data_IF_191651501699
#
_entry.id   IF_191651501699
#
_cell.length_a   1.000
_cell.length_b   1.000
_cell.length_c   1.000
_cell.angle_alpha   90.00
_cell.angle_beta   90.00
_cell.angle_gamma   90.00
#
_symmetry.space_group_name_H-M   'P 1'
#
loop_
_entity.id
_entity.type
_entity.pdbx_description
1 polymer ?
#
# COMPACT_ATOMS: atom_id res chain seq x y z
N UNK A 1 -26.61 -43.89 -74.43
CA UNK A 1 -28.36 -44.58 -74.03
C UNK A 1 -28.54 -44.77 -72.75
N UNK A 2 -29.64 -43.67 -72.58
CA UNK A 2 -30.83 -44.03 -70.95
C UNK A 2 -29.77 -44.28 -69.73
N UNK A 3 -29.95 -43.48 -68.77
CA UNK A 3 -31.38 -42.81 -68.18
C UNK A 3 -31.15 -41.98 -67.22
N UNK A 4 -32.33 -40.43 -66.96
CA UNK A 4 -32.51 -40.24 -65.68
C UNK A 4 -32.10 -41.04 -64.08
N UNK A 5 -32.40 -39.86 -63.40
CA UNK A 5 -32.91 -38.91 -62.79
C UNK A 5 -33.24 -39.16 -61.60
N UNK A 6 -33.00 -37.68 -60.38
CA UNK A 6 -33.86 -37.26 -58.99
C UNK A 6 -33.65 -36.29 -59.22
N UNK A 7 -34.65 -35.24 -58.46
CA UNK A 7 -34.64 -34.13 -58.20
C UNK A 7 -34.45 -34.28 -56.63
N UNK A 8 -33.82 -33.36 -55.45
CA UNK A 8 -34.28 -33.10 -54.32
C UNK A 8 -33.74 -31.88 -54.26
N UNK A 9 -34.62 -30.84 -54.27
CA UNK A 9 -34.73 -29.45 -53.58
C UNK A 9 -34.15 -29.43 -52.55
N UNK A 10 -32.97 -28.22 -51.91
CA UNK A 10 -32.95 -27.91 -50.93
C UNK A 10 -33.00 -26.14 -50.96
N UNK A 11 -34.14 -26.19 -50.12
CA UNK A 11 -35.06 -24.60 -50.12
C UNK A 11 -34.11 -24.26 -48.99
N UNK A 12 -33.44 -23.04 -48.82
CA UNK A 12 -32.70 -21.99 -47.92
C UNK A 12 -33.02 -21.85 -46.73
N UNK A 13 -31.95 -22.23 -46.21
CA UNK A 13 -31.62 -22.14 -44.61
C UNK A 13 -31.78 -20.84 -44.34
N UNK A 14 -33.43 -20.42 -43.18
CA UNK A 14 -33.13 -19.27 -42.55
C UNK A 14 -32.49 -19.71 -41.57
N UNK A 15 -31.32 -18.76 -41.50
CA UNK A 15 -30.50 -18.80 -40.35
C UNK A 15 -29.87 -17.17 -40.56
N UNK A 16 -30.69 -16.05 -40.27
CA UNK A 16 -30.08 -14.74 -40.17
C UNK A 16 -29.84 -14.90 -39.15
N UNK A 17 -28.50 -15.11 -38.33
CA UNK A 17 -28.00 -15.15 -37.34
C UNK A 17 -27.29 -13.51 -37.22
N UNK A 18 -28.83 -12.53 -36.52
CA UNK A 18 -28.25 -11.03 -35.80
C UNK A 18 -27.42 -11.35 -34.90
N UNK A 19 -25.90 -9.82 -35.05
CA UNK A 19 -24.84 -9.82 -34.43
C UNK A 19 -25.43 -10.09 -32.92
N UNK A 20 -25.55 -11.12 -31.74
CA UNK A 20 -25.67 -10.80 -30.21
C UNK A 20 -24.85 -9.94 -30.18
N UNK A 21 -25.16 -8.49 -30.66
CA UNK A 21 -24.31 -7.11 -29.66
C UNK A 21 -25.11 -6.77 -28.29
N UNK A 22 -24.30 -6.61 -27.37
CA UNK A 22 -24.25 -5.74 -26.33
C UNK A 22 -25.47 -6.76 -25.45
N UNK A 23 -24.67 -7.44 -24.46
CA UNK A 23 -23.89 -7.14 -22.85
C UNK A 23 -24.35 -5.96 -22.99
N UNK A 24 -24.65 -5.45 -22.35
CA UNK A 24 -24.38 -3.99 -21.63
C UNK A 24 -23.38 -4.16 -20.29
N UNK A 25 -22.26 -4.46 -20.45
CA UNK A 25 -21.16 -4.38 -19.67
C UNK A 25 -21.74 -3.37 -18.42
N UNK A 26 -22.76 -3.79 -17.33
CA UNK A 26 -22.86 -2.63 -16.33
C UNK A 26 -22.00 -2.19 -15.93
N UNK A 27 -21.18 -0.64 -15.53
CA UNK A 27 -20.35 -0.14 -15.27
C UNK A 27 -20.81 0.12 -13.93
N UNK A 28 -19.97 -0.74 -13.39
CA UNK A 28 -20.22 -0.78 -11.79
C UNK A 28 -19.02 0.25 -11.21
N UNK A 29 -19.57 0.91 -9.75
CA UNK A 29 -18.22 1.41 -9.39
C UNK A 29 -18.74 0.89 -7.90
N UNK A 30 -17.72 0.81 -6.66
CA UNK A 30 -17.39 -0.02 -5.66
C UNK A 30 -17.70 -1.41 -5.92
N UNK A 31 -17.18 -2.36 -6.77
CA UNK A 31 -17.23 -3.68 -6.96
C UNK A 31 -16.01 -4.35 -6.85
N UNK A 32 -14.94 -3.79 -6.14
CA UNK A 32 -13.68 -4.05 -5.74
C UNK A 32 -12.65 -4.26 -7.10
N UNK A 33 -13.75 -4.09 -8.28
CA UNK A 33 -12.49 -4.94 -9.77
C UNK A 33 -11.30 -3.67 -10.24
N UNK A 34 -10.39 -4.10 -10.53
CA UNK A 34 -9.51 -3.10 -11.15
C UNK A 34 -9.82 -2.32 -12.58
N UNK A 35 -10.95 -1.69 -11.93
CA UNK A 35 -11.02 -0.75 -13.70
C UNK A 35 -10.96 0.54 -13.61
N UNK A 36 -10.83 1.27 -14.46
CA UNK A 36 -10.86 3.17 -14.34
C UNK A 36 -11.15 3.80 -13.70
N UNK A 37 -13.05 3.64 -13.49
CA UNK A 37 -13.82 4.11 -12.57
C UNK A 37 -13.87 3.73 -11.27
N UNK A 38 -13.45 2.99 -10.75
CA UNK A 38 -13.08 2.32 -9.36
C UNK A 38 -12.44 2.65 -8.60
N UNK A 39 -10.23 2.83 -9.95
CA UNK A 39 -9.36 3.68 -9.39
C UNK A 39 -9.67 5.19 -9.05
N UNK A 40 -10.04 5.76 -10.44
CA UNK A 40 -10.43 6.80 -9.87
C UNK A 40 -11.15 7.19 -8.76
N UNK A 41 -12.28 6.51 -8.62
CA UNK A 41 -13.00 7.10 -7.37
C UNK A 41 -12.27 6.91 -6.35
N UNK A 42 -11.70 6.09 -5.82
CA UNK A 42 -10.39 5.46 -5.34
C UNK A 42 -9.94 7.08 -4.87
N UNK A 43 -8.97 7.47 -6.28
CA UNK A 43 -7.68 8.38 -5.64
C UNK A 43 -8.53 9.65 -5.27
N UNK A 44 -10.18 9.62 -5.83
CA UNK A 44 -10.65 10.82 -5.74
C UNK A 44 -10.90 11.19 -4.21
N UNK A 45 -11.79 9.70 -3.61
CA UNK A 45 -12.18 9.38 -1.85
C UNK A 45 -10.65 9.94 -1.13
N UNK A 46 -9.46 9.53 -1.46
CA UNK A 46 -8.57 9.49 -0.89
C UNK A 46 -8.04 10.84 -0.70
N UNK A 47 -7.74 11.72 -2.16
CA UNK A 47 -7.93 13.50 -2.08
C UNK A 47 -8.56 14.21 -1.62
N UNK A 48 -10.08 13.74 -1.24
CA UNK A 48 -10.41 14.60 -0.77
C UNK A 48 -10.97 14.02 0.89
N UNK A 49 -10.28 12.69 1.47
CA UNK A 49 -10.21 12.61 2.83
C UNK A 49 -8.70 13.32 3.18
N UNK A 50 -7.96 13.39 2.48
CA UNK A 50 -6.70 14.36 2.12
C UNK A 50 -7.10 15.90 2.75
N UNK A 51 -7.62 16.24 1.89
CA UNK A 51 -7.76 18.15 1.75
C UNK A 51 -8.68 18.03 3.35
N UNK A 52 -9.65 17.02 3.67
CA UNK A 52 -10.46 17.73 4.47
C UNK A 52 -9.96 17.65 5.80
N UNK A 53 -8.69 16.28 5.85
CA UNK A 53 -7.78 16.43 6.97
C UNK A 53 -7.07 17.40 7.28
N UNK A 54 -6.97 18.27 6.46
CA UNK A 54 -5.87 19.54 6.07
C UNK A 54 -6.38 20.89 6.58
N UNK A 55 -7.47 20.96 5.41
CA UNK A 55 -8.52 22.21 6.27
C UNK A 55 -9.01 22.03 7.80
N UNK A 56 -9.15 20.39 8.28
CA UNK A 56 -9.35 20.63 9.72
C UNK A 56 -8.36 21.11 10.83
N UNK A 57 -7.09 20.25 10.27
CA UNK A 57 -5.98 21.19 10.72
C UNK A 57 -6.57 22.48 10.83
N UNK A 58 -6.30 23.17 9.60
CA UNK A 58 -5.96 24.89 9.22
C UNK A 58 -6.95 25.60 10.11
N UNK A 59 -8.07 24.82 10.13
CA UNK A 59 -9.50 25.74 10.47
C UNK A 59 -8.82 25.60 12.02
N UNK A 60 -8.03 25.85 13.06
CA UNK A 60 -7.76 25.73 14.24
C UNK A 60 -8.38 25.06 15.69
N UNK A 61 -9.04 23.52 15.13
CA UNK A 61 -9.63 22.56 15.58
C UNK A 61 -8.53 22.24 16.96
N UNK A 62 -9.32 22.17 18.07
CA UNK A 62 -8.63 21.97 19.35
C UNK A 62 -7.84 20.56 19.10
N UNK A 63 -8.08 19.79 18.20
CA UNK A 63 -7.22 18.81 17.87
C UNK A 63 -6.97 18.64 16.14
N UNK A 64 -6.11 19.33 16.22
CA UNK A 64 -5.45 19.20 14.95
C UNK A 64 -4.54 18.21 14.64
N UNK A 65 -4.08 17.36 15.44
CA UNK A 65 -3.69 15.58 15.17
C UNK A 65 -4.27 15.13 14.54
N UNK A 66 -5.24 14.94 15.15
CA UNK A 66 -6.64 14.13 14.09
C UNK A 66 -6.45 14.65 12.50
N UNK A 67 -6.61 15.81 12.61
CA UNK A 67 -6.44 16.02 10.85
C UNK A 67 -5.36 16.03 10.23
N UNK A 68 -4.28 15.57 10.79
CA UNK A 68 -3.12 15.65 10.26
C UNK A 68 -2.85 14.19 10.25
N UNK A 69 -3.12 13.09 11.39
CA UNK A 69 -3.41 11.57 10.82
C UNK A 69 -4.03 11.38 9.48
N UNK A 70 -5.84 11.86 9.34
CA UNK A 70 -6.38 11.37 8.31
C UNK A 70 -5.41 12.07 6.88
N UNK A 71 -5.25 13.15 6.66
CA UNK A 71 -4.39 13.64 5.76
C UNK A 71 -2.90 12.74 5.22
N UNK A 72 -2.19 12.43 6.67
CA UNK A 72 -1.25 11.26 6.43
C UNK A 72 -1.68 9.98 5.92
N UNK A 73 -3.01 9.13 6.45
CA UNK A 73 -3.30 7.91 5.94
C UNK A 73 -3.50 8.17 4.73
N UNK A 74 -4.45 9.49 4.60
CA UNK A 74 -4.80 9.13 2.83
C UNK A 74 -3.85 9.56 1.86
N UNK A 75 -2.66 10.39 2.30
CA UNK A 75 -1.63 10.72 1.25
C UNK A 75 -0.54 9.46 1.50
N UNK A 76 -0.50 8.09 1.97
CA UNK A 76 0.14 6.84 2.54
C UNK A 76 -0.35 5.92 1.33
N UNK A 77 -1.41 5.56 1.26
CA UNK A 77 -2.29 4.87 0.62
C UNK A 77 -2.37 5.65 -0.85
N UNK A 78 -2.23 6.86 -1.03
CA UNK A 78 -2.32 7.01 -2.54
C UNK A 78 -1.00 7.13 -3.27
N UNK A 79 0.13 7.85 -2.42
CA UNK A 79 1.51 7.25 -2.94
C UNK A 79 1.68 5.75 -3.21
N UNK A 80 1.08 5.05 -2.31
CA UNK A 80 1.32 3.45 -2.41
C UNK A 80 1.18 3.15 -4.09
N UNK A 81 -0.03 3.37 -4.09
CA UNK A 81 -0.75 3.36 -5.74
C UNK A 81 -0.60 3.86 -6.97
N UNK A 82 0.44 4.78 -7.07
CA UNK A 82 0.88 6.23 -7.32
C UNK A 82 2.55 5.72 -8.07
N UNK A 83 3.20 4.84 -6.66
CA UNK A 83 4.73 4.36 -6.62
C UNK A 83 4.29 3.03 -7.72
N UNK A 84 3.45 2.20 -7.35
CA UNK A 84 2.95 1.20 -8.03
C UNK A 84 2.89 1.23 -9.91
N UNK A 85 2.10 2.15 -9.54
CA UNK A 85 1.35 2.56 -11.14
C UNK A 85 2.86 3.09 -12.28
N UNK A 86 3.61 3.59 -11.26
CA UNK A 86 4.76 4.22 -12.51
C UNK A 86 6.02 3.24 -12.85
N UNK A 87 5.42 2.16 -11.44
CA UNK A 87 6.96 1.28 -11.60
C UNK A 87 7.03 -0.16 -11.96
N UNK A 88 5.57 -0.65 -11.49
CA UNK A 88 5.26 -1.86 -11.67
C UNK A 88 3.94 -2.16 -12.01
N UNK A 89 3.30 -1.14 -13.55
CA UNK A 89 2.46 -1.51 -13.89
C UNK A 89 1.57 -2.90 -14.26
N UNK A 90 2.67 -4.06 -14.47
CA UNK A 90 2.23 -5.39 -14.63
C UNK A 90 1.54 -5.89 -13.50
N UNK A 91 2.03 -5.37 -12.19
CA UNK A 91 1.08 -6.21 -11.05
C UNK A 91 0.40 -4.96 -10.39
N UNK A 92 -0.40 -3.95 -11.32
CA UNK A 92 -1.08 -2.87 -10.47
C UNK A 92 -2.24 -3.37 -10.27
N UNK A 93 -2.98 -3.41 -9.16
CA UNK A 93 -4.72 -3.36 -9.03
C UNK A 93 -4.80 -2.43 -7.89
N UNK A 94 -6.38 -2.54 -7.75
CA UNK A 94 -6.57 -1.96 -6.98
C UNK A 94 -6.30 -2.45 -5.21
N UNK A 95 -5.98 -3.29 -5.38
CA UNK A 95 -5.21 -3.43 -3.70
C UNK A 95 -4.02 -2.89 -3.92
N UNK A 96 -3.12 -2.26 -4.60
CA UNK A 96 -2.27 -1.67 -4.75
C UNK A 96 -2.35 -0.15 -4.01
N UNK A 97 -3.49 0.37 -3.79
CA UNK A 97 -3.89 1.35 -2.89
C UNK A 97 -4.11 1.15 -1.23
N UNK A 98 -3.42 -0.56 -1.03
CA UNK A 98 -3.11 -0.84 0.53
C UNK A 98 -4.51 -0.62 1.47
N UNK A 99 -5.32 -0.49 1.06
CA UNK A 99 -6.82 0.09 1.69
C UNK A 99 -7.32 -1.57 2.08
N UNK A 100 -7.46 -2.13 1.87
CA UNK A 100 -7.86 -3.39 2.10
C UNK A 100 -6.46 -4.71 2.46
N UNK A 101 -5.96 -4.20 3.32
CA UNK A 101 -4.78 -4.75 3.81
C UNK A 101 -5.20 -5.90 4.28
N UNK A 102 -5.74 -6.12 5.51
CA UNK A 102 -5.82 -6.96 6.13
C UNK A 102 -6.94 -6.99 7.43
N UNK A 103 -7.59 -8.12 7.74
CA UNK A 103 -8.54 -7.57 9.13
C UNK A 103 -8.09 -7.04 10.65
N UNK A 104 -6.61 -7.57 10.70
CA UNK A 104 -6.01 -6.93 11.75
C UNK A 104 -5.28 -5.44 11.49
N UNK A 105 -4.74 -5.19 10.20
CA UNK A 105 -4.91 -3.39 9.80
C UNK A 105 -5.35 -2.79 9.90
N UNK A 106 -6.86 -3.39 10.13
CA UNK A 106 -8.00 -2.27 10.05
C UNK A 106 -8.54 -2.56 11.21
N UNK A 107 -8.61 -3.42 12.04
CA UNK A 107 -8.62 -3.28 13.54
C UNK A 107 -7.56 -2.63 14.55
N UNK A 108 -5.96 -2.82 14.21
CA UNK A 108 -5.44 -1.90 14.58
C UNK A 108 -5.07 -0.37 14.46
N UNK A 109 -6.29 -0.32 13.01
CA UNK A 109 -6.12 1.68 13.06
C UNK A 109 -7.32 1.91 13.55
N UNK A 110 -8.54 1.01 13.52
CA UNK A 110 -9.81 1.53 14.69
C UNK A 110 -9.46 1.57 16.11
N UNK A 111 -8.36 0.70 16.44
CA UNK A 111 -8.42 0.59 18.14
C UNK A 111 -7.36 1.85 18.43
N UNK A 112 -6.51 2.04 17.14
CA UNK A 112 -5.35 3.33 17.51
C UNK A 112 -6.44 4.87 17.72
N UNK A 113 -7.58 4.75 16.47
CA UNK A 113 -9.42 5.72 16.71
C UNK A 113 -9.27 6.19 17.76
N UNK A 114 -9.86 4.69 18.30
CA UNK A 114 -11.20 4.43 19.85
C UNK A 114 -10.06 4.86 20.64
N UNK A 115 -8.86 4.58 21.02
CA UNK A 115 -8.06 5.00 21.88
C UNK A 115 -8.06 6.67 21.63
N UNK A 116 -7.86 7.26 20.94
CA UNK A 116 -7.42 8.67 20.81
C UNK A 116 -8.86 9.28 20.84
N UNK A 117 -10.17 8.63 20.68
CA UNK A 117 -11.10 9.30 20.77
C UNK A 117 -11.51 9.62 22.32
N UNK A 118 -11.50 8.33 22.69
CA UNK A 118 -11.88 7.80 24.40
C UNK A 118 -10.82 8.79 24.86
N UNK A 119 -9.71 8.75 24.96
CA UNK A 119 -8.84 9.61 25.72
C UNK A 119 -8.79 10.94 25.80
N UNK A 120 -9.35 11.11 24.11
CA UNK A 120 -9.51 12.94 23.93
C UNK A 120 -10.73 13.15 24.63
N UNK A 121 -11.39 12.47 24.92
CA UNK A 121 -12.98 12.82 25.52
C UNK A 121 -12.97 12.88 27.54
N UNK A 122 -12.15 12.03 27.80
CA UNK A 122 -11.97 11.97 28.85
C UNK A 122 -10.74 12.80 29.38
N UNK A 123 -9.65 12.78 28.75
CA UNK A 123 -8.51 13.76 29.40
C UNK A 123 -8.16 14.55 28.13
N UNK A 124 -8.89 15.79 27.87
CA UNK A 124 -8.25 16.61 26.86
C UNK A 124 -7.46 17.13 26.85
N UNK A 125 -7.03 18.02 28.57
CA UNK A 125 -5.69 18.60 28.58
C UNK A 125 -3.97 17.52 28.04
N UNK A 126 -4.81 16.46 28.20
CA UNK A 126 -3.34 15.36 28.08
C UNK A 126 -3.15 15.44 25.98
N UNK A 127 -4.36 15.79 26.06
CA UNK A 127 -4.43 15.73 23.56
C UNK A 127 -3.83 17.01 23.42
N UNK A 128 -3.77 17.98 24.30
CA UNK A 128 -3.01 19.20 23.43
C UNK A 128 -1.93 19.07 22.67
N UNK A 129 -2.02 19.57 22.16
CA UNK A 129 -0.97 19.46 20.39
C UNK A 129 0.41 20.35 20.95
N UNK A 130 1.21 19.58 20.94
CA UNK A 130 2.81 20.04 21.73
C UNK A 130 3.92 19.22 20.92
N UNK A 131 4.98 19.16 22.19
CA UNK A 131 6.29 18.55 21.21
C UNK A 131 6.05 17.31 20.53
N UNK A 132 5.50 16.51 21.58
CA UNK A 132 5.42 15.06 20.95
C UNK A 132 4.41 14.75 20.01
N UNK A 133 3.53 15.93 19.50
CA UNK A 133 2.88 15.50 18.07
C UNK A 133 4.18 16.06 17.08
N UNK A 134 4.31 17.25 17.33
CA UNK A 134 6.25 17.56 16.34
C UNK A 134 7.21 16.03 16.45
N UNK A 135 7.07 15.26 16.92
CA UNK A 135 8.24 14.42 16.57
C UNK A 135 7.45 13.26 16.32
N UNK A 136 6.06 13.19 16.44
CA UNK A 136 5.40 12.16 15.82
C UNK A 136 5.64 12.40 13.97
N UNK A 137 4.93 13.40 14.20
CA UNK A 137 4.87 14.19 13.05
C UNK A 137 6.50 13.84 12.02
N UNK A 138 7.54 14.32 12.71
CA UNK A 138 8.64 13.99 11.75
C UNK A 138 8.69 12.95 11.89
N UNK A 139 8.69 11.43 12.52
CA UNK A 139 8.80 10.03 12.41
C UNK A 139 7.99 10.05 10.88
N UNK A 140 6.55 10.64 11.17
CA UNK A 140 5.55 9.89 10.01
C UNK A 140 6.15 10.35 8.74
N UNK A 141 6.98 11.79 8.21
CA UNK A 141 7.69 12.66 7.44
C UNK A 141 8.62 11.76 6.95
N UNK A 142 9.58 11.29 7.67
CA UNK A 142 10.80 10.31 7.07
C UNK A 142 10.55 8.97 6.98
N UNK A 143 9.52 8.57 7.80
CA UNK A 143 8.82 7.08 7.23
C UNK A 143 8.04 6.99 6.16
N UNK A 144 7.20 8.03 5.64
CA UNK A 144 6.96 7.98 4.36
C UNK A 144 7.22 8.42 3.27
N UNK A 145 8.46 9.29 3.43
CA UNK A 145 10.05 9.61 2.66
C UNK A 145 10.79 8.37 2.29
N UNK A 146 10.81 7.77 3.56
CA UNK A 146 11.93 6.59 2.97
C UNK A 146 11.42 5.43 2.50
N UNK A 147 10.15 5.39 2.51
CA UNK A 147 8.62 4.60 1.65
C UNK A 147 9.20 4.53 0.39
N UNK A 148 8.63 5.63 -0.03
CA UNK A 148 8.46 6.30 -0.99
C UNK A 148 9.67 6.33 -2.06
N UNK A 149 10.52 6.84 -1.30
CA UNK A 149 12.32 7.02 -1.89
C UNK A 149 12.77 5.79 -2.40
N UNK A 150 12.26 4.59 -1.09
CA UNK A 150 13.01 2.94 -1.77
C UNK A 150 11.88 2.20 -2.73
N UNK A 151 10.64 2.46 -3.20
CA UNK A 151 10.26 2.15 -3.91
C UNK A 151 10.49 2.62 -5.54
N UNK A 152 10.72 3.96 -5.60
CA UNK A 152 11.29 5.10 -6.59
C UNK A 152 13.42 4.52 -7.09
N UNK A 153 13.60 3.84 -6.08
CA UNK A 153 14.97 3.48 -6.18
C UNK A 153 14.68 2.13 -6.47
N UNK A 154 13.85 0.92 -5.94
CA UNK A 154 14.15 -0.39 -6.46
C UNK A 154 13.13 -0.46 -7.92
N UNK A 155 11.74 0.40 -8.22
CA UNK A 155 11.40 0.47 -9.68
C UNK A 155 10.68 -1.07 -9.69
N UNK A 156 10.82 -1.67 -10.58
CA UNK A 156 10.31 -2.68 -11.09
C UNK A 156 10.95 -3.92 -9.81
N UNK A 157 11.77 -3.87 -9.21
CA UNK A 157 12.25 -4.85 -8.34
C UNK A 157 11.27 -4.67 -6.92
N UNK A 158 10.45 -3.83 -6.90
CA UNK A 158 9.67 -3.64 -5.77
C UNK A 158 8.76 -4.48 -5.33
N UNK A 159 7.94 -5.31 -4.65
CA UNK A 159 7.03 -5.89 -5.04
C UNK A 159 6.47 -5.85 -3.02
N UNK A 160 4.98 -5.32 -3.08
CA UNK A 160 4.24 -5.49 -1.62
C UNK A 160 4.31 -7.03 -1.01
N UNK A 161 4.62 -8.07 -2.07
CA UNK A 161 4.41 -9.35 -1.39
C UNK A 161 6.12 -10.12 -1.89
N UNK A 162 6.67 -11.15 -0.82
CA UNK A 162 7.82 -11.65 -0.94
C UNK A 162 8.06 -12.08 -2.05
N UNK A 163 9.21 -11.68 -3.02
CA UNK A 163 9.00 -12.85 -4.34
C UNK A 163 9.75 -14.63 -3.60
N UNK A 164 8.55 -15.28 -4.25
CA UNK A 164 8.99 -16.40 -4.02
C UNK A 164 10.44 -17.61 -4.97
N UNK A 165 10.70 -16.57 -5.78
CA UNK A 165 11.65 -16.72 -7.41
C UNK A 165 12.18 -15.86 -7.59
N UNK A 166 13.32 -16.17 -8.74
CA UNK A 166 13.61 -14.87 -8.83
C UNK A 166 13.09 -14.73 -10.56
N UNK A 167 12.56 -13.58 -10.84
CA UNK A 167 12.51 -13.40 -11.81
C UNK A 167 13.68 -12.62 -12.69
N UNK A 168 13.62 -12.88 -14.34
CA UNK A 168 14.61 -13.17 -14.82
C UNK A 168 15.73 -11.43 -14.85
N UNK A 169 14.60 -10.25 -14.76
CA UNK A 169 14.63 -8.92 -15.20
C UNK A 169 15.23 -8.49 -13.32
N UNK A 170 15.09 -9.57 -12.08
CA UNK A 170 14.89 -9.06 -10.98
C UNK A 170 16.63 -8.88 -10.50
N UNK A 171 17.10 -7.66 -10.36
CA UNK A 171 18.51 -7.12 -9.73
C UNK A 171 18.25 -7.18 -8.85
N UNK A 172 19.99 -6.77 -7.94
CA UNK A 172 20.23 -6.76 -6.64
C UNK A 172 20.40 -5.31 -6.17
N UNK A 173 19.53 -4.46 -5.85
CA UNK A 173 19.72 -3.12 -5.74
C UNK A 173 20.26 -2.44 -4.65
N UNK A 174 21.42 -1.66 -4.90
CA UNK A 174 22.29 -1.27 -3.88
C UNK A 174 22.29 -0.29 -3.41
N UNK A 175 21.89 1.07 -4.37
CA UNK A 175 22.24 2.33 -4.58
C UNK A 175 21.20 3.38 -4.26
N UNK A 176 21.30 4.49 -4.15
CA UNK A 176 20.37 6.06 -3.30
C UNK A 176 20.34 5.12 -2.25
N UNK A 177 18.82 5.26 -1.55
CA UNK A 177 18.59 4.84 -0.31
C UNK A 177 19.12 3.31 -0.01
N UNK A 178 18.99 2.59 -0.70
CA UNK A 178 19.39 1.23 -0.56
C UNK A 178 20.97 0.86 -0.34
N UNK A 179 22.09 2.11 -0.66
CA UNK A 179 23.25 2.17 0.48
C UNK A 179 23.58 2.58 1.56
N UNK A 180 22.43 2.93 1.94
CA UNK A 180 22.22 3.32 3.74
C UNK A 180 21.83 2.02 4.37
N UNK A 181 20.31 1.66 3.89
CA UNK A 181 19.74 0.53 4.41
C UNK A 181 19.42 -0.52 3.91
N UNK A 182 19.10 -1.76 4.08
CA UNK A 182 18.78 -2.74 3.21
C UNK A 182 17.91 -3.00 2.74
N UNK A 183 16.39 -3.08 3.65
CA UNK A 183 15.15 -2.85 3.96
C UNK A 183 14.20 -1.17 4.50
N UNK A 184 14.96 -0.45 2.78
CA UNK A 184 14.08 1.13 3.43
C UNK A 184 12.74 1.30 3.25
N UNK A 185 12.16 0.42 2.56
CA UNK A 185 10.74 0.47 2.11
C UNK A 185 9.87 -0.24 3.87
N UNK A 186 10.55 -0.67 4.11
CA UNK A 186 10.17 -1.39 5.85
C UNK A 186 10.69 -0.80 7.05
N UNK A 187 11.36 -0.34 6.63
CA UNK A 187 11.69 0.53 7.74
C UNK A 187 11.42 2.21 7.72
N UNK A 188 10.68 2.43 6.64
CA UNK A 188 9.92 3.78 6.21
C UNK A 188 8.23 3.35 6.84
N UNK A 189 7.66 1.60 6.35
CA UNK A 189 6.56 2.02 7.25
C UNK A 189 6.48 1.25 8.30
N UNK A 190 7.62 1.11 9.19
CA UNK A 190 7.52 0.86 10.63
C UNK A 190 7.86 2.10 11.27
N UNK A 191 8.28 3.37 10.64
CA UNK A 191 8.45 4.81 11.18
C UNK A 191 6.99 5.36 11.11
N UNK A 192 6.87 4.92 9.92
CA UNK A 192 5.05 6.02 9.25
C UNK A 192 4.19 5.27 10.67
N UNK A 193 4.05 4.06 10.72
CA UNK A 193 3.30 3.49 11.63
C UNK A 193 3.60 3.91 13.47
N UNK A 194 4.65 3.91 13.66
CA UNK A 194 5.18 4.21 14.88
C UNK A 194 4.75 6.03 15.03
N UNK A 195 5.17 7.03 14.39
CA UNK A 195 4.76 8.11 14.08
C UNK A 195 3.59 8.51 14.10
N UNK A 196 2.14 7.65 13.77
CA UNK A 196 0.76 7.93 13.86
C UNK A 196 0.67 7.71 15.35
N UNK A 197 0.97 6.86 15.83
CA UNK A 197 0.78 6.60 17.43
C UNK A 197 1.12 7.87 18.39
N UNK A 198 2.59 8.38 17.81
CA UNK A 198 3.37 9.16 18.92
C UNK A 198 2.68 10.46 18.29
N UNK A 199 1.84 11.05 16.97
CA UNK A 199 1.37 12.10 16.73
C UNK A 199 -0.20 11.95 17.36
N UNK A 200 -0.78 10.79 17.23
CA UNK A 200 -2.18 10.94 18.01
C UNK A 200 -1.91 10.91 19.84
N UNK A 201 -0.57 10.57 20.11
CA UNK A 201 -0.53 10.46 21.84
C UNK A 201 -0.97 9.05 21.92
N UNK A 202 -0.90 8.38 21.27
CA UNK A 202 -1.55 6.84 21.57
C UNK A 202 -0.52 5.81 22.52
N UNK A 203 -0.49 5.56 24.07
CA UNK A 203 0.49 4.97 24.84
C UNK A 203 -0.05 3.95 24.26
N UNK A 204 -1.24 3.34 24.53
CA UNK A 204 -1.48 1.79 24.90
C UNK A 204 -0.84 0.82 23.23
N UNK A 205 -1.68 1.97 22.17
CA UNK A 205 -1.46 1.44 20.53
C UNK A 205 0.11 1.74 20.37
N UNK A 206 0.52 3.34 21.02
CA UNK A 206 2.26 3.07 20.57
C UNK A 206 2.90 1.24 20.89
N UNK A 207 2.51 0.94 22.29
CA UNK A 207 3.19 -0.10 22.68
C UNK A 207 2.90 -1.36 21.67
N UNK A 208 1.64 -1.59 21.33
CA UNK A 208 0.98 -2.43 20.96
C UNK A 208 1.75 -2.45 19.19
N UNK A 209 1.71 -1.20 18.89
CA UNK A 209 2.03 -0.81 17.34
C UNK A 209 3.82 -1.49 17.41
N UNK A 210 4.55 -0.94 18.56
CA UNK A 210 6.33 -1.38 18.34
C UNK A 210 6.23 -2.93 18.10
N UNK A 211 5.42 -3.65 19.14
CA UNK A 211 5.61 -5.05 19.70
C UNK A 211 5.03 -5.40 18.31
N UNK A 212 4.05 -5.48 17.60
CA UNK A 212 3.49 -6.15 16.43
C UNK A 212 4.50 -5.79 15.02
N UNK A 213 5.34 -4.61 15.00
CA UNK A 213 5.71 -4.02 13.84
C UNK A 213 7.23 -5.28 13.78
N UNK A 214 7.57 -4.93 15.55
CA UNK A 214 8.90 -5.57 15.31
C UNK A 214 8.65 -6.97 15.05
N UNK A 215 8.03 -7.54 15.27
CA UNK A 215 7.74 -9.26 15.77
C UNK A 215 7.54 -9.22 13.68
N UNK A 216 6.49 -9.11 13.33
CA UNK A 216 6.39 -8.88 11.76
C UNK A 216 7.31 -8.76 11.14
N UNK A 217 8.16 -7.56 11.01
CA UNK A 217 9.12 -7.24 10.08
C UNK A 217 10.31 -7.84 10.39
N UNK A 218 10.88 -8.84 11.62
CA UNK A 218 11.74 -9.68 12.15
C UNK A 218 11.48 -10.80 11.23
N UNK A 219 10.58 -11.61 11.47
CA UNK A 219 10.26 -12.60 10.69
C UNK A 219 10.50 -12.47 9.22
N UNK A 220 9.50 -11.59 8.63
CA UNK A 220 9.38 -10.61 7.08
C UNK A 220 11.34 -10.82 6.77
N UNK A 221 11.82 -9.87 7.18
CA UNK A 221 13.45 -9.77 7.11
C UNK A 221 13.77 -11.05 6.46
N UNK A 222 14.05 -11.72 8.03
CA UNK A 222 14.47 -13.21 7.84
C UNK A 222 14.18 -13.93 6.88
N UNK A 223 12.77 -14.05 6.57
CA UNK A 223 12.37 -15.04 5.28
C UNK A 223 12.90 -14.61 4.10
N UNK A 224 12.70 -12.59 3.65
CA UNK A 224 13.01 -12.14 2.52
C UNK A 224 14.49 -12.49 2.44
N UNK A 225 15.51 -12.41 3.27
CA UNK A 225 17.04 -12.07 3.36
C UNK A 225 17.13 -13.68 2.86
N UNK A 226 16.64 -14.77 3.84
CA UNK A 226 17.01 -16.37 2.98
C UNK A 226 16.87 -16.50 1.70
N UNK A 227 15.77 -15.38 0.93
CA UNK A 227 15.34 -15.79 -0.63
C UNK A 227 16.67 -14.77 -1.58
N UNK A 228 16.76 -13.16 -0.98
CA UNK A 228 17.54 -12.91 -1.58
C UNK A 228 19.01 -13.70 -1.66
N UNK A 229 19.39 -14.33 -0.35
CA UNK A 229 20.53 -14.97 -0.43
C UNK A 229 20.58 -15.71 -1.67
N UNK A 230 19.35 -17.05 -1.71
CA UNK A 230 19.42 -17.82 -2.92
C UNK A 230 19.17 -17.14 -3.86
N UNK A 231 19.00 -16.03 -4.06
CA UNK A 231 18.58 -15.23 -5.98
C UNK A 231 20.07 -14.63 -6.26
N UNK A 232 20.89 -14.31 -5.24
CA UNK A 232 22.36 -13.38 -5.48
C UNK A 232 23.20 -14.12 -4.82
N UNK A 233 22.93 -15.03 -3.98
CA UNK A 233 24.29 -15.63 -3.36
C UNK A 233 25.27 -14.76 -3.20
N UNK A 234 26.58 -14.73 -3.15
CA UNK A 234 27.69 -13.73 -2.60
C UNK A 234 27.44 -12.20 -2.86
N UNK A 235 26.98 -11.88 -3.80
CA UNK A 235 26.99 -10.05 -3.48
C UNK A 235 25.53 -9.83 -2.93
N UNK A 236 24.80 -10.75 -2.71
CA UNK A 236 23.64 -10.73 -1.07
C UNK A 236 24.40 -10.56 0.07
N UNK A 237 25.53 -11.40 0.65
CA UNK A 237 26.21 -11.83 1.48
C UNK A 237 27.01 -10.48 1.96
N UNK A 238 28.05 -9.88 0.62
CA UNK A 238 28.79 -9.10 0.99
C UNK A 238 27.59 -7.72 1.08
N UNK A 239 26.77 -7.38 0.39
CA UNK A 239 25.66 -6.08 0.92
C UNK A 239 25.23 -6.54 2.11
N UNK A 240 24.82 -7.39 2.42
CA UNK A 240 24.45 -7.74 3.96
C UNK A 240 25.14 -7.14 4.69
N UNK A 241 26.85 -7.45 4.62
CA UNK A 241 27.74 -6.97 5.76
C UNK A 241 28.10 -5.54 6.09
N UNK A 242 27.72 -5.03 4.99
CA UNK A 242 28.01 -3.54 4.57
C UNK A 242 27.10 -2.41 4.78
N UNK A 243 25.47 -3.16 4.94
CA UNK A 243 24.64 -2.17 4.80
C UNK A 243 23.46 -2.68 6.07
N UNK A 244 23.45 -1.98 6.95
CA UNK A 244 22.73 -2.08 7.93
C UNK A 244 20.95 -2.06 7.67
N UNK A 245 19.72 -2.94 8.68
CA UNK A 245 18.62 -2.65 8.69
C UNK A 245 18.12 -1.02 9.04
N UNK A 246 18.74 -0.35 10.37
CA UNK A 246 18.58 0.43 10.58
C UNK A 246 17.07 0.06 11.46
N UNK A 247 16.41 -1.05 11.75
CA UNK A 247 15.86 -0.71 12.68
C UNK A 247 15.96 -1.68 13.57
N UNK A 248 15.14 -0.96 15.01
CA UNK A 248 16.53 -1.33 16.12
C UNK A 248 16.06 -3.11 16.62
N UNK A 249 17.28 -3.45 16.74
CA UNK A 249 17.34 -5.20 17.18
C UNK A 249 16.79 -6.02 15.78
N UNK A 250 16.90 -5.75 14.79
CA UNK A 250 16.71 -6.31 13.24
C UNK A 250 17.93 -6.64 12.61
#
# INVERSE_FOLDING_TARGET
MSTQGLNIRRSISEDSEKPKLHVKDEIHIFDGRNTPQNISVYGFLLGMVCSAGICFTMMGSNMPHFGIFLAALALFHFLEYIATALFNPDKLTLDSYLINHSPHYHAAHAAALLEFLIEYYFLPGYKTFGTINYIGLVLLVVGQACRTIAMFSARHNFSHHIADYKERDHVLVQHGIYSLMRHPSYFGFYWWAIGVQVLLMNPLCLILFVYWLHQFFSERIAYEEHTLHRFFGQAWVDYKARTPTLMPFI
#
